data_IF_820877666668
#
_entry.id   IF_820877666668
#
_cell.length_a   1.000
_cell.length_b   1.000
_cell.length_c   1.000
_cell.angle_alpha   90.00
_cell.angle_beta   90.00
_cell.angle_gamma   90.00
#
_symmetry.space_group_name_H-M   'P 1'
#
loop_
_entity.id
_entity.type
_entity.pdbx_description
1 polymer ?
#
# COMPACT_ATOMS: atom_id res chain seq x y z
N UNK A 1 -16.64 -19.90 -46.19
CA UNK A 1 -16.39 -20.53 -44.56
C UNK A 1 -14.95 -18.98 -43.75
N UNK A 2 -14.27 -18.53 -44.88
CA UNK A 2 -13.31 -16.89 -44.87
C UNK A 2 -14.10 -16.13 -43.73
N UNK A 3 -15.19 -16.07 -44.02
CA UNK A 3 -16.09 -14.54 -43.30
C UNK A 3 -16.48 -15.11 -41.78
N UNK A 4 -17.24 -16.06 -41.71
CA UNK A 4 -17.07 -17.29 -40.37
C UNK A 4 -15.64 -16.93 -39.37
N UNK A 5 -14.61 -17.03 -39.82
CA UNK A 5 -13.71 -17.39 -39.25
C UNK A 5 -12.95 -16.25 -38.92
N UNK A 6 -13.23 -15.23 -40.13
CA UNK A 6 -12.60 -13.44 -39.21
C UNK A 6 -13.93 -12.95 -38.59
N UNK A 7 -15.21 -13.55 -38.79
CA UNK A 7 -16.06 -13.00 -37.24
C UNK A 7 -15.38 -13.49 -35.39
N UNK A 8 -15.23 -14.79 -35.84
CA UNK A 8 -14.50 -15.52 -34.36
C UNK A 8 -12.93 -14.67 -34.22
N UNK A 9 -12.09 -14.52 -35.16
CA UNK A 9 -10.86 -13.78 -35.04
C UNK A 9 -10.90 -12.17 -34.71
N UNK A 10 -12.38 -11.38 -35.01
CA UNK A 10 -12.66 -10.24 -34.39
C UNK A 10 -13.28 -10.33 -33.02
N UNK A 11 -13.90 -11.33 -32.44
CA UNK A 11 -14.10 -11.73 -31.34
C UNK A 11 -12.89 -12.11 -30.32
N UNK A 12 -11.64 -12.79 -30.63
CA UNK A 12 -10.87 -12.56 -30.09
C UNK A 12 -10.02 -11.89 -29.70
N UNK A 13 -9.78 -10.89 -31.06
CA UNK A 13 -9.19 -9.96 -31.00
C UNK A 13 -10.40 -9.00 -29.70
N UNK A 14 -11.06 -8.95 -29.76
CA UNK A 14 -12.05 -7.93 -28.68
C UNK A 14 -11.97 -8.03 -27.02
N UNK A 15 -11.78 -9.96 -26.59
CA UNK A 15 -11.60 -10.61 -25.94
C UNK A 15 -10.20 -10.54 -25.26
N UNK A 16 -9.11 -10.49 -26.24
CA UNK A 16 -7.88 -10.21 -25.71
C UNK A 16 -7.31 -8.97 -25.31
N UNK A 17 -8.13 -8.12 -25.77
CA UNK A 17 -7.67 -6.51 -25.29
C UNK A 17 -8.48 -6.32 -24.20
N UNK A 18 -10.03 -7.04 -23.97
CA UNK A 18 -10.13 -6.90 -22.45
C UNK A 18 -9.12 -7.59 -21.65
N UNK A 19 -8.53 -8.24 -22.54
CA UNK A 19 -7.76 -9.69 -21.25
C UNK A 19 -7.00 -8.71 -20.74
N UNK A 20 -6.11 -7.83 -21.95
CA UNK A 20 -5.03 -7.34 -21.50
C UNK A 20 -5.09 -6.04 -21.05
N UNK A 21 -6.22 -5.08 -20.86
CA UNK A 21 -6.69 -4.04 -20.01
C UNK A 21 -6.78 -4.29 -18.71
N UNK A 22 -7.40 -5.73 -18.47
CA UNK A 22 -7.60 -6.03 -16.90
C UNK A 22 -6.39 -6.48 -16.49
N UNK A 23 -5.72 -7.20 -16.94
CA UNK A 23 -4.35 -7.85 -16.52
C UNK A 23 -3.18 -6.30 -16.12
N UNK A 24 -3.43 -5.29 -17.19
CA UNK A 24 -2.76 -4.24 -16.83
C UNK A 24 -3.26 -3.45 -15.47
N UNK A 25 -4.75 -2.90 -15.30
CA UNK A 25 -4.98 -2.32 -14.19
C UNK A 25 -5.12 -3.23 -12.98
N UNK A 26 -4.92 -4.43 -13.17
CA UNK A 26 -4.68 -5.19 -12.04
C UNK A 26 -3.24 -5.16 -11.89
N UNK A 27 -1.96 -4.96 -12.92
CA UNK A 27 -0.53 -4.84 -12.44
C UNK A 27 -0.61 -2.79 -11.54
N UNK A 28 -1.68 -2.65 -11.96
CA UNK A 28 -1.60 -0.61 -11.33
C UNK A 28 -2.75 -1.13 -10.11
N UNK A 29 -3.07 -1.69 -9.52
CA UNK A 29 -3.45 -2.02 -8.29
C UNK A 29 -2.65 -2.42 -7.27
N UNK A 30 -2.03 -3.55 -8.03
CA UNK A 30 -1.03 -4.07 -7.26
C UNK A 30 0.12 -3.57 -7.52
N UNK A 31 0.51 -1.76 -7.21
CA UNK A 31 1.26 -0.93 -7.78
C UNK A 31 2.21 -1.35 -6.17
N UNK A 32 3.64 -1.51 -6.50
CA UNK A 32 4.93 -1.93 -6.08
C UNK A 32 5.09 -1.00 -5.20
N UNK A 33 4.77 -0.01 -5.19
CA UNK A 33 4.65 1.39 -4.34
C UNK A 33 4.17 2.11 -3.85
N UNK A 34 3.75 2.37 -2.36
CA UNK A 34 3.15 3.38 -1.81
C UNK A 34 3.63 4.67 -2.00
N UNK A 35 2.64 5.67 -2.13
CA UNK A 35 3.20 7.01 -1.83
C UNK A 35 2.59 8.05 -0.81
N UNK A 36 3.51 8.59 0.87
CA UNK A 36 2.87 9.53 1.86
C UNK A 36 2.62 10.72 1.26
N UNK A 37 2.42 11.54 2.34
CA UNK A 37 2.22 12.76 2.88
C UNK A 37 3.17 13.39 2.01
N UNK A 38 4.32 13.11 2.50
CA UNK A 38 5.41 13.79 2.50
C UNK A 38 5.97 14.12 0.77
N UNK A 39 5.29 13.30 0.21
CA UNK A 39 5.33 12.59 -1.41
C UNK A 39 6.65 11.94 -2.05
N UNK A 40 6.86 11.25 -0.43
CA UNK A 40 7.78 10.13 -1.01
C UNK A 40 7.45 8.51 -1.82
N UNK A 41 7.89 8.08 -1.79
CA UNK A 41 7.71 6.51 -2.55
C UNK A 41 8.32 5.53 -1.28
N UNK A 42 7.40 4.47 -1.04
CA UNK A 42 7.68 3.36 -0.59
C UNK A 42 7.48 2.30 -0.77
N UNK A 43 8.76 1.01 -0.88
CA UNK A 43 8.32 -0.24 -1.67
C UNK A 43 7.28 -0.82 -1.26
N UNK A 44 6.84 -1.70 -1.47
CA UNK A 44 6.16 -2.83 -0.97
C UNK A 44 6.79 -3.60 -0.23
N UNK A 45 6.07 -3.61 1.42
CA UNK A 45 7.15 -4.25 2.55
C UNK A 45 8.04 -3.06 3.40
N UNK A 46 7.92 -1.89 2.84
CA UNK A 46 8.44 -1.21 3.64
C UNK A 46 7.45 -0.65 4.45
N UNK A 47 8.24 -0.48 5.63
CA UNK A 47 7.76 0.39 7.27
C UNK A 47 8.94 1.66 7.23
N UNK A 48 7.70 2.65 7.74
CA UNK A 48 8.09 3.95 7.99
C UNK A 48 7.90 4.71 9.20
N UNK A 49 7.96 5.76 10.03
CA UNK A 49 7.29 6.08 10.95
C UNK A 49 6.82 7.21 10.69
N UNK A 50 5.61 7.75 10.85
CA UNK A 50 4.56 8.87 10.34
C UNK A 50 4.65 9.68 12.09
N UNK A 51 5.29 10.15 12.77
CA UNK A 51 5.27 11.20 13.55
C UNK A 51 6.31 9.94 14.33
N UNK A 52 5.80 10.55 15.80
CA UNK A 52 6.97 9.36 17.30
C UNK A 52 5.86 7.92 17.31
N UNK A 53 4.46 7.82 17.54
CA UNK A 53 3.89 7.32 17.84
C UNK A 53 2.86 5.80 16.78
N UNK A 54 3.22 6.62 15.49
CA UNK A 54 2.83 5.55 14.44
C UNK A 54 3.63 5.25 13.03
N UNK A 55 3.71 4.00 12.97
CA UNK A 55 4.42 2.82 12.20
C UNK A 55 3.52 2.64 11.19
N UNK A 56 3.71 3.08 9.71
CA UNK A 56 3.33 2.51 8.42
C UNK A 56 3.74 1.30 8.07
N UNK A 57 3.10 1.03 7.15
CA UNK A 57 3.98 -0.25 5.98
C UNK A 57 3.01 -0.21 4.61
N UNK A 58 3.86 -0.30 3.74
CA UNK A 58 3.44 -0.65 2.17
C UNK A 58 2.75 -2.10 1.84
N UNK A 59 1.57 -1.90 1.52
CA UNK A 59 1.18 -3.38 1.20
C UNK A 59 0.55 -3.44 0.04
N UNK A 60 0.73 -4.07 -1.09
CA UNK A 60 0.80 -3.62 -2.25
C UNK A 60 0.22 -2.16 -2.93
N UNK A 61 0.51 -1.30 -2.83
CA UNK A 61 -0.32 0.34 -3.18
C UNK A 61 -1.01 0.84 -2.41
N UNK A 62 -1.05 -0.12 -0.95
CA UNK A 62 -1.83 0.48 -0.14
C UNK A 62 -0.96 0.59 1.19
N UNK A 63 -1.29 2.03 1.46
CA UNK A 63 -0.40 2.49 3.02
C UNK A 63 -1.67 1.65 4.29
N UNK A 64 -0.66 1.01 5.39
CA UNK A 64 -1.54 0.59 6.29
C UNK A 64 -0.78 1.34 7.63
N UNK A 65 -1.71 2.13 8.35
CA UNK A 65 -0.86 2.64 9.40
C UNK A 65 -1.22 2.00 10.61
N UNK A 66 -0.46 2.04 11.84
CA UNK A 66 -0.78 1.61 12.87
C UNK A 66 -0.08 2.30 14.59
N UNK A 67 -0.73 2.59 15.13
CA UNK A 67 -0.25 3.26 16.87
C UNK A 67 0.46 2.29 17.23
N UNK A 68 1.89 2.44 17.75
CA UNK A 68 2.25 2.17 18.58
C UNK A 68 2.03 1.98 20.04
N UNK A 69 2.08 0.59 20.08
CA UNK A 69 2.04 0.19 21.48
C UNK A 69 3.33 0.61 22.50
N UNK A 70 2.89 1.66 23.60
CA UNK A 70 3.57 2.16 24.90
C UNK A 70 3.57 0.59 25.96
N UNK A 71 4.46 0.27 26.52
CA UNK A 71 4.78 -0.37 28.08
C UNK A 71 3.95 0.34 28.91
N UNK A 72 3.30 -0.43 29.54
CA UNK A 72 2.95 -0.07 31.21
C UNK A 72 3.95 0.89 31.85
N UNK A 73 3.92 1.92 32.56
CA UNK A 73 4.90 2.22 32.73
C UNK A 73 4.76 1.82 34.40
N UNK A 74 5.84 2.06 35.45
CA UNK A 74 6.03 1.83 36.76
C UNK A 74 5.93 2.71 37.76
N UNK A 75 5.75 3.78 37.59
CA UNK A 75 5.45 4.86 38.13
C UNK A 75 4.32 5.71 38.20
N UNK A 76 3.20 6.28 39.37
CA UNK A 76 2.22 6.99 39.07
C UNK A 76 2.01 8.33 38.16
N UNK A 77 3.03 8.76 37.82
CA UNK A 77 2.92 9.67 37.05
C UNK A 77 4.34 10.16 35.88
N UNK A 78 3.97 8.71 35.22
CA UNK A 78 4.84 9.16 34.04
C UNK A 78 4.91 10.30 33.22
N UNK A 79 6.25 10.65 32.67
CA UNK A 79 6.50 12.33 32.04
C UNK A 79 6.61 12.11 30.53
N UNK A 80 5.77 12.86 29.59
CA UNK A 80 6.20 12.92 28.05
C UNK A 80 7.82 13.28 27.80
N UNK A 81 8.36 12.78 27.04
CA UNK A 81 9.64 12.75 27.06
C UNK A 81 9.53 13.43 25.30
N UNK A 82 10.82 15.28 25.12
CA UNK A 82 10.35 15.32 23.76
C UNK A 82 11.09 14.52 22.60
N UNK A 83 10.69 14.18 21.68
CA UNK A 83 11.15 13.42 20.84
C UNK A 83 11.17 11.88 20.93
N UNK A 84 10.15 11.46 22.02
CA UNK A 84 9.63 10.18 22.12
C UNK A 84 8.09 9.99 21.95
N UNK A 85 7.62 8.43 21.86
CA UNK A 85 6.24 8.34 21.74
C UNK A 85 5.77 7.71 22.93
N UNK A 86 6.25 7.44 23.81
CA UNK A 86 6.34 7.06 24.84
C UNK A 86 6.69 7.59 26.45
N UNK A 87 5.26 7.96 27.09
CA UNK A 87 6.41 8.51 28.51
C UNK A 87 7.02 7.45 29.41
N UNK A 88 8.30 8.04 29.95
CA UNK A 88 9.23 7.01 30.67
C UNK A 88 8.68 7.96 32.32
N UNK A 89 9.22 7.22 33.20
CA UNK A 89 10.08 7.67 34.49
C UNK A 89 11.20 7.73 34.27
#
# INVERSE_FOLDING_TARGET
MEAAMMEMNNLVHKMQTKVTYLENKLKSKQASHCKDESRRLHHHGTRWKKGLCTTCICKRGQIECAADACPTPSCPAPVPVEGECCPRC
#
